data_IF_437457257650
#
_entry.id   IF_437457257650
#
_cell.length_a   1.000
_cell.length_b   1.000
_cell.length_c   1.000
_cell.angle_alpha   90.00
_cell.angle_beta   90.00
_cell.angle_gamma   90.00
#
_symmetry.space_group_name_H-M   'P 1'
#
loop_
_entity.id
_entity.type
_entity.pdbx_description
1 polymer ?
#
# COMPACT_ATOMS: atom_id res chain seq x y z
N UNK A 1 -14.26 16.01 10.13
CA UNK A 1 -13.30 15.40 9.95
C UNK A 1 -12.77 14.81 11.36
N UNK A 2 -12.09 13.95 11.76
CA UNK A 2 -11.88 13.12 12.89
C UNK A 2 -10.39 13.63 13.12
N UNK A 3 -9.99 13.72 14.27
CA UNK A 3 -8.76 14.40 14.68
C UNK A 3 -7.80 13.96 14.21
N UNK A 4 -7.37 12.72 13.46
CA UNK A 4 -6.93 12.43 12.15
C UNK A 4 -6.37 13.51 10.86
N UNK A 5 -7.60 14.24 11.07
CA UNK A 5 -7.64 14.91 9.89
C UNK A 5 -6.10 16.23 10.03
N UNK A 6 -5.75 16.99 11.27
CA UNK A 6 -5.16 17.91 11.76
C UNK A 6 -4.26 17.45 11.96
N UNK A 7 -3.41 16.53 12.65
CA UNK A 7 -2.76 16.43 13.26
C UNK A 7 -1.86 14.95 12.98
N UNK A 8 -0.55 15.04 12.55
CA UNK A 8 0.23 13.49 12.45
C UNK A 8 -0.07 12.30 13.45
N UNK A 9 0.15 11.39 13.23
CA UNK A 9 -0.06 10.36 14.08
C UNK A 9 0.97 8.94 13.98
N UNK A 10 1.36 8.40 14.98
CA UNK A 10 2.25 7.36 15.20
C UNK A 10 1.70 6.29 15.64
N UNK A 11 1.97 4.84 15.66
CA UNK A 11 1.41 3.83 16.74
C UNK A 11 1.42 4.21 18.12
N UNK A 12 0.54 3.76 18.93
CA UNK A 12 0.76 4.14 20.44
C UNK A 12 1.63 3.36 21.11
N UNK A 13 1.97 2.05 20.79
CA UNK A 13 2.97 1.16 21.14
C UNK A 13 3.48 0.46 20.54
N UNK A 14 4.79 -0.37 20.34
CA UNK A 14 5.02 -1.47 19.63
C UNK A 14 3.73 -2.56 19.20
N UNK A 15 4.21 -2.85 17.56
CA UNK A 15 3.01 -4.18 17.13
C UNK A 15 4.06 -5.22 17.53
N UNK A 16 4.05 -6.56 16.94
CA UNK A 16 4.63 -7.55 16.43
C UNK A 16 4.02 -8.56 15.62
N UNK A 17 4.34 -8.95 14.55
CA UNK A 17 3.93 -10.15 13.95
C UNK A 17 4.77 -10.73 13.16
N UNK A 18 4.53 -11.88 12.90
CA UNK A 18 5.42 -12.84 11.99
C UNK A 18 4.51 -13.50 10.76
N UNK A 19 5.15 -14.01 9.81
CA UNK A 19 4.57 -14.49 8.38
C UNK A 19 5.45 -15.55 7.73
N UNK A 20 4.95 -15.66 6.90
CA UNK A 20 5.85 -15.90 5.62
C UNK A 20 5.56 -14.65 4.40
N UNK A 21 7.43 -14.62 3.75
CA UNK A 21 7.54 -13.45 2.80
C UNK A 21 6.56 -14.52 0.88
N UNK A 22 5.82 -13.43 0.38
CA UNK A 22 5.14 -14.44 -0.38
C UNK A 22 6.11 -14.63 -1.59
N UNK A 23 7.21 -14.31 -1.75
CA UNK A 23 8.25 -14.64 -2.87
C UNK A 23 9.59 -15.58 -2.24
N UNK A 24 9.96 -14.73 -1.19
CA UNK A 24 10.72 -15.71 -0.82
C UNK A 24 10.88 -16.84 0.09
N UNK A 25 9.45 -17.24 0.70
CA UNK A 25 9.35 -18.25 1.57
C UNK A 25 9.66 -18.19 2.87
N UNK A 26 10.44 -16.84 2.87
CA UNK A 26 11.45 -17.26 4.26
C UNK A 26 10.17 -16.92 5.24
N UNK A 27 10.74 -17.27 6.65
CA UNK A 27 9.62 -16.40 7.72
C UNK A 27 10.31 -15.69 8.06
N UNK A 28 9.81 -14.10 8.59
CA UNK A 28 10.06 -12.82 8.73
C UNK A 28 8.99 -12.67 10.11
N UNK A 29 9.50 -11.69 10.60
CA UNK A 29 8.95 -11.18 11.92
C UNK A 29 9.07 -9.50 11.73
N UNK A 30 8.22 -8.54 12.02
CA UNK A 30 8.24 -7.67 11.70
C UNK A 30 7.82 -6.69 13.31
N UNK A 31 8.44 -5.95 13.75
CA UNK A 31 7.78 -4.97 14.97
C UNK A 31 7.86 -3.31 14.38
N UNK A 32 6.25 -2.99 14.10
CA UNK A 32 6.03 -1.50 13.79
C UNK A 32 6.12 -0.58 15.07
N UNK A 33 7.22 0.29 15.45
CA UNK A 33 7.22 1.23 16.48
C UNK A 33 6.82 2.48 16.45
N UNK A 34 6.37 2.82 17.67
CA UNK A 34 6.19 4.45 17.68
C UNK A 34 7.78 5.47 16.98
N UNK A 35 6.88 6.47 15.95
CA UNK A 35 8.51 7.16 15.57
C UNK A 35 8.25 8.66 16.20
N UNK A 36 9.29 9.64 15.96
CA UNK A 36 9.03 11.27 16.12
C UNK A 36 8.34 11.58 15.24
N UNK A 37 7.48 13.48 15.11
CA UNK A 37 6.95 13.57 14.04
C UNK A 37 8.26 13.98 13.19
N UNK A 38 7.37 14.30 11.96
CA UNK A 38 7.87 14.74 10.28
C UNK A 38 8.91 12.93 10.03
N UNK A 39 9.12 12.56 10.76
CA UNK A 39 10.12 11.31 10.15
C UNK A 39 9.74 10.22 9.17
N UNK A 40 8.26 10.57 8.94
CA UNK A 40 7.72 9.34 8.00
C UNK A 40 7.91 7.99 8.26
N UNK A 41 7.57 7.37 7.21
CA UNK A 41 7.43 5.69 7.88
C UNK A 41 9.21 5.42 6.97
N UNK A 42 10.01 4.60 8.24
CA UNK A 42 11.23 4.12 8.20
C UNK A 42 11.04 2.29 7.89
N UNK A 43 11.30 1.35 7.28
CA UNK A 43 11.91 0.43 7.44
C UNK A 43 13.42 0.32 7.90
N UNK A 44 13.44 -0.38 8.88
CA UNK A 44 15.12 -1.12 8.85
C UNK A 44 15.05 -2.61 9.20
N UNK A 45 16.19 -3.16 8.22
CA UNK A 45 16.69 -4.41 8.15
C UNK A 45 17.37 -4.60 9.50
N UNK A 46 16.79 -5.30 10.27
CA UNK A 46 17.22 -5.75 11.70
C UNK A 46 18.54 -7.13 11.51
N UNK A 47 18.55 -7.73 10.23
CA UNK A 47 19.30 -8.75 9.61
C UNK A 47 20.39 -8.27 9.14
N UNK A 48 20.94 -6.79 8.87
CA UNK A 48 21.81 -6.00 8.21
C UNK A 48 22.57 -5.45 9.13
N UNK A 49 23.92 -5.53 9.18
CA UNK A 49 24.50 -5.10 9.91
C UNK A 49 25.90 -4.83 9.90
N UNK A 50 26.57 -5.05 8.20
CA UNK A 50 27.33 -4.57 7.54
C UNK A 50 27.38 -3.32 7.01
N UNK A 51 26.46 -2.38 6.87
CA UNK A 51 26.17 -1.19 6.17
C UNK A 51 24.94 -0.56 6.57
N UNK A 52 23.81 0.67 5.94
CA UNK A 52 23.46 1.56 6.72
C UNK A 52 21.83 0.39 6.17
N UNK A 53 21.17 0.14 7.21
CA UNK A 53 20.09 -1.27 7.35
C UNK A 53 18.52 0.07 7.40
N UNK A 54 18.65 1.26 7.20
CA UNK A 54 17.70 2.09 7.40
C UNK A 54 16.91 2.40 5.71
N UNK A 55 15.91 2.36 5.78
CA UNK A 55 15.54 2.08 4.52
C UNK A 55 14.21 3.56 4.47
N UNK A 56 14.12 4.15 4.51
CA UNK A 56 13.08 5.36 4.56
C UNK A 56 11.95 5.47 3.53
N UNK A 57 10.66 5.58 3.69
CA UNK A 57 9.94 5.27 2.68
C UNK A 57 10.08 6.72 1.99
N UNK A 58 10.18 6.75 0.82
CA UNK A 58 9.85 7.89 -0.57
C UNK A 58 9.86 7.40 -2.14
N UNK A 59 9.26 8.26 -2.65
CA UNK A 59 8.90 8.08 -4.33
C UNK A 59 9.47 7.41 -4.84
N UNK A 60 11.38 8.09 -4.41
CA UNK A 60 12.90 7.60 -5.11
C UNK A 60 13.30 6.54 -4.77
N UNK A 61 12.87 5.92 -3.03
CA UNK A 61 13.55 4.48 -3.00
C UNK A 61 13.00 3.54 -3.75
N UNK A 62 11.44 3.51 -4.53
CA UNK A 62 11.08 2.37 -4.94
C UNK A 62 11.90 2.20 -6.40
N UNK A 63 12.27 1.11 -6.30
CA UNK A 63 13.48 0.51 -7.15
C UNK A 63 12.87 -0.83 -7.84
N UNK A 64 11.85 -1.49 -7.85
CA UNK A 64 11.26 -2.04 -8.65
C UNK A 64 9.93 -2.78 -8.21
N UNK A 65 8.94 -2.84 -9.52
CA UNK A 65 7.62 -2.62 -8.96
C UNK A 65 7.04 -4.29 -9.94
N UNK A 66 8.26 -5.37 -10.33
CA UNK A 66 7.54 -6.37 -10.21
C UNK A 66 6.79 -7.54 -9.67
N UNK A 67 5.34 -7.74 -8.97
CA UNK A 67 5.27 -8.45 -8.25
C UNK A 67 5.23 -8.02 -7.10
N UNK A 68 5.39 -6.69 -6.85
CA UNK A 68 4.93 -6.37 -5.72
C UNK A 68 5.83 -4.72 -5.92
N UNK A 69 5.80 -3.68 -4.87
CA UNK A 69 6.65 -2.74 -4.80
C UNK A 69 8.41 -3.19 -3.75
N UNK A 70 9.09 -2.86 -4.32
CA UNK A 70 10.28 -2.95 -3.48
C UNK A 70 11.20 -1.56 -3.38
N UNK A 71 11.52 -0.88 -2.22
CA UNK A 71 12.02 0.11 -2.35
C UNK A 71 13.86 -0.22 -1.50
N UNK A 72 14.51 0.81 -1.71
CA UNK A 72 16.29 0.79 -1.45
C UNK A 72 16.71 1.80 -1.22
N UNK A 73 17.82 1.52 0.14
CA UNK A 73 18.27 2.58 0.36
C UNK A 73 19.62 2.61 -1.02
N UNK A 74 20.94 4.11 -0.18
CA UNK A 74 21.88 4.32 -1.09
C UNK A 74 22.80 2.74 -1.07
N UNK A 75 22.93 2.01 0.14
CA UNK A 75 23.49 0.95 0.23
C UNK A 75 23.08 -0.37 -0.63
N UNK A 76 21.88 -0.12 -1.26
CA UNK A 76 21.17 -1.25 -2.05
C UNK A 76 20.78 -2.28 -0.77
N UNK A 77 20.29 -1.61 0.17
CA UNK A 77 19.23 -2.83 1.23
C UNK A 77 17.92 -2.42 0.85
N UNK A 78 17.21 -3.41 0.60
CA UNK A 78 15.76 -3.35 -0.42
C UNK A 78 14.87 -4.46 0.99
N UNK A 79 14.02 -3.48 1.08
CA UNK A 79 12.50 -4.65 1.44
C UNK A 79 11.66 -4.30 0.34
N UNK A 80 10.86 -5.79 0.12
CA UNK A 80 9.65 -5.81 -0.67
C UNK A 80 8.65 -6.12 -0.30
N UNK A 81 7.77 -6.40 -1.06
CA UNK A 81 6.28 -6.22 -0.75
C UNK A 81 5.47 -5.41 0.30
N UNK A 82 6.32 -3.86 0.28
CA UNK A 82 5.67 -3.03 1.62
C UNK A 82 4.12 -2.35 1.00
N UNK A 83 3.50 -2.70 0.09
CA UNK A 83 2.08 -2.04 -0.52
C UNK A 83 1.23 -2.63 0.40
N UNK A 84 0.38 -3.69 0.97
CA UNK A 84 -0.03 -4.31 1.77
C UNK A 84 -0.19 -3.18 3.23
N UNK A 85 0.72 -3.48 4.02
CA UNK A 85 1.46 -3.06 5.41
C UNK A 85 1.68 -1.50 4.79
N UNK A 86 1.64 -0.99 3.87
CA UNK A 86 1.81 0.99 3.60
C UNK A 86 0.41 1.32 3.54
N UNK A 87 -0.32 0.52 2.62
CA UNK A 87 -2.20 0.28 2.14
C UNK A 87 -2.94 0.46 3.94
N UNK A 88 -2.76 -0.38 4.74
CA UNK A 88 -2.86 -0.28 5.96
C UNK A 88 -2.92 1.08 7.27
N UNK A 89 -1.16 1.17 6.89
CA UNK A 89 -0.81 2.33 7.93
C UNK A 89 -1.61 3.68 7.04
N UNK A 90 -1.42 3.71 5.76
CA UNK A 90 -2.35 5.09 5.04
C UNK A 90 -3.58 5.11 5.48
N UNK A 91 -4.37 4.25 5.74
CA UNK A 91 -5.99 3.69 6.03
C UNK A 91 -6.07 4.15 7.37
N UNK A 92 -4.85 4.09 8.25
CA UNK A 92 -5.39 3.96 10.23
C UNK A 92 -4.42 5.60 9.82
N UNK A 93 -3.98 6.40 9.11
CA UNK A 93 -3.73 7.41 9.29
C UNK A 93 -2.03 7.27 9.79
N UNK A 94 -1.52 6.48 9.90
CA UNK A 94 -0.23 6.10 10.85
C UNK A 94 0.80 7.07 10.06
N UNK A 95 1.27 8.31 10.32
CA UNK A 95 2.52 8.75 9.25
C UNK A 95 3.91 8.62 9.85
N UNK A 96 4.31 8.03 10.77
CA UNK A 96 5.06 8.56 11.77
C UNK A 96 5.48 6.97 12.19
N UNK A 97 6.23 5.99 11.17
CA UNK A 97 6.59 4.94 12.10
C UNK A 97 8.17 4.16 11.97
N UNK A 98 8.75 3.13 12.67
CA UNK A 98 9.64 2.71 12.43
C UNK A 98 9.10 0.61 12.01
N UNK A 99 9.60 0.39 11.16
CA UNK A 99 9.38 -0.58 10.39
C UNK A 99 10.29 -1.63 10.70
N UNK A 100 10.70 -2.39 11.75
CA UNK A 100 12.08 -3.18 11.83
C UNK A 100 11.67 -4.56 11.61
N UNK A 101 12.14 -4.96 10.66
CA UNK A 101 12.24 -6.36 9.62
C UNK A 101 13.34 -7.20 9.72
N UNK A 102 13.18 -8.45 9.91
CA UNK A 102 13.73 -9.45 9.82
C UNK A 102 14.62 -10.01 8.70
N UNK A 103 14.20 -9.86 7.82
CA UNK A 103 14.56 -10.22 6.16
C UNK A 103 13.97 -9.76 5.02
N UNK A 104 14.31 -9.86 4.01
CA UNK A 104 13.82 -9.19 2.84
C UNK A 104 12.42 -8.24 2.62
N UNK A 105 11.59 -9.10 3.00
CA UNK A 105 10.82 -9.18 2.82
C UNK A 105 9.06 -9.26 3.65
N UNK A 106 8.26 -7.83 3.48
CA UNK A 106 7.19 -7.75 4.11
C UNK A 106 6.37 -9.26 4.69
N UNK A 107 5.50 -10.25 5.74
CA UNK A 107 5.33 -11.63 5.51
C UNK A 107 3.63 -10.53 4.87
N UNK A 108 3.45 -11.57 3.71
CA UNK A 108 1.94 -11.60 3.57
C UNK A 108 0.94 -11.85 3.77
N UNK A 109 0.45 -12.12 5.25
CA UNK A 109 -0.09 -12.66 6.07
C UNK A 109 -1.34 -13.69 5.14
N UNK A 110 -2.45 -12.76 5.26
CA UNK A 110 -3.60 -13.93 4.24
C UNK A 110 -3.60 -12.97 2.59
N UNK A 111 -2.94 -12.64 2.64
CA UNK A 111 -2.29 -11.82 1.32
C UNK A 111 -3.70 -10.41 1.14
N UNK A 112 -4.29 -10.20 2.26
CA UNK A 112 -4.62 -8.67 2.23
C UNK A 112 -4.47 -7.55 3.23
N UNK A 113 -4.80 -6.38 3.35
CA UNK A 113 -4.10 -5.75 4.50
C UNK A 113 -5.26 -5.91 5.84
N UNK A 114 -6.44 -6.21 5.53
CA UNK A 114 -6.80 -6.75 7.06
C UNK A 114 -6.05 -7.08 8.48
N UNK A 115 -5.22 -8.29 8.03
CA UNK A 115 -4.75 -8.69 9.40
C UNK A 115 -3.46 -7.29 10.23
N UNK A 116 -2.67 -6.70 9.28
CA UNK A 116 -2.27 -5.16 9.44
C UNK A 116 -3.19 -4.45 10.00
N UNK A 117 -4.49 -4.15 9.58
CA UNK A 117 -5.39 -3.24 10.25
C UNK A 117 -5.41 -3.97 12.05
N UNK A 118 -5.50 -5.06 11.59
CA UNK A 118 -6.60 -5.67 13.05
C UNK A 118 -4.91 -5.56 14.17
N UNK A 119 -4.31 -5.93 14.05
CA UNK A 119 -2.82 -5.97 14.92
C UNK A 119 -2.33 -4.23 15.38
N UNK A 120 -2.76 -3.34 14.15
CA UNK A 120 -2.42 -1.95 14.45
C UNK A 120 -3.60 -1.30 15.51
N UNK A 121 -4.59 -1.65 14.92
CA UNK A 121 -6.15 -1.27 15.89
C UNK A 121 -5.70 -1.93 17.34
N UNK A 122 -5.16 -3.10 17.68
CA UNK A 122 -5.28 -2.88 18.67
C UNK A 122 -3.91 -2.82 19.94
N UNK A 123 -2.72 -2.19 19.30
CA UNK A 123 -1.91 -0.91 19.65
C UNK A 123 -2.44 0.78 19.63
N UNK A 124 -3.49 0.35 18.93
CA UNK A 124 -4.41 2.01 18.32
C UNK A 124 -3.21 3.01 18.38
N UNK A 125 -3.48 4.11 17.55
CA UNK A 125 -2.62 5.33 17.40
C UNK A 125 -2.81 6.52 18.22
N UNK A 126 -1.50 7.00 18.24
CA UNK A 126 -0.93 8.24 19.17
C UNK A 126 -1.33 9.35 18.43
N UNK A 127 -1.76 10.73 18.50
CA UNK A 127 -1.37 11.93 17.78
C UNK A 127 -0.18 12.63 18.00
N UNK A 128 0.87 13.46 17.27
CA UNK A 128 1.55 14.00 17.67
C UNK A 128 1.51 15.49 17.61
N UNK A 129 1.90 16.36 18.18
CA UNK A 129 1.94 17.95 17.98
C UNK A 129 2.50 18.21 16.98
N UNK A 130 2.41 17.53 15.84
CA UNK A 130 2.97 18.32 14.58
C UNK A 130 1.82 18.27 13.31
N UNK A 131 1.49 19.54 12.39
CA UNK A 131 0.27 19.44 11.24
C UNK A 131 0.16 18.47 10.37
N UNK A 132 -0.51 17.66 10.49
CA UNK A 132 -0.72 16.59 9.35
C UNK A 132 -0.61 17.36 7.77
N UNK A 133 -0.27 17.30 6.88
CA UNK A 133 -0.03 17.64 5.60
C UNK A 133 -0.52 16.89 4.83
N UNK A 134 -1.10 17.36 3.47
CA UNK A 134 -2.05 16.39 2.67
C UNK A 134 -0.97 16.91 0.97
N UNK A 135 -1.14 15.85 -0.03
CA UNK A 135 -0.70 16.15 -1.39
C UNK A 135 -2.07 17.26 -1.85
N UNK A 136 -2.13 17.74 -1.99
CA UNK A 136 -3.42 18.24 -2.60
C UNK A 136 -2.88 18.17 -4.09
N UNK A 137 -4.06 17.65 -5.77
CA UNK A 137 -4.03 17.94 -6.27
C UNK A 137 -4.67 18.84 -7.11
N UNK A 138 -3.71 19.58 -8.22
CA UNK A 138 -4.13 20.85 -8.73
C UNK A 138 -4.58 20.67 -10.58
N UNK A 139 -4.11 19.61 -10.82
CA UNK A 139 -4.51 19.90 -12.23
C UNK A 139 -3.74 18.31 -12.44
N UNK A 140 -4.84 17.52 -13.47
CA UNK A 140 -4.50 16.11 -13.75
C UNK A 140 -3.05 16.14 -14.48
N UNK A 141 -2.56 14.85 -13.75
CA UNK A 141 -1.36 14.01 -14.21
C UNK A 141 -1.64 12.89 -14.97
N UNK A 142 -1.39 12.83 -15.48
CA UNK A 142 -1.48 11.16 -16.47
C UNK A 142 -0.10 10.67 -16.97
N UNK A 143 -0.34 9.43 -17.21
CA UNK A 143 0.77 8.26 -17.52
C UNK A 143 0.49 7.53 -18.33
N UNK A 144 0.46 6.92 -19.57
CA UNK A 144 0.09 5.85 -19.67
C UNK A 144 1.51 4.77 -20.33
N UNK A 145 1.26 3.54 -20.73
CA UNK A 145 1.92 2.77 -21.08
C UNK A 145 0.62 1.12 -22.19
N UNK A 146 0.80 1.73 -23.78
CA UNK A 146 -0.06 1.04 -24.33
C UNK A 146 -0.84 1.22 -24.00
N UNK A 147 -2.32 0.71 -23.87
CA UNK A 147 -3.27 0.43 -22.92
C UNK A 147 -3.29 0.65 -21.75
N UNK A 148 -2.16 0.85 -21.18
CA UNK A 148 -2.48 0.69 -19.44
C UNK A 148 -2.37 2.45 -19.31
N UNK A 149 -3.28 2.99 -18.46
CA UNK A 149 -3.50 4.27 -17.74
C UNK A 149 -3.21 4.51 -15.97
N UNK A 150 -2.83 5.36 -15.39
CA UNK A 150 -2.73 5.81 -14.10
C UNK A 150 -2.59 7.54 -14.16
N UNK A 151 -3.67 7.98 -13.56
CA UNK A 151 -4.24 9.18 -13.50
C UNK A 151 -4.31 10.04 -12.11
N UNK A 152 -3.72 11.29 -11.74
CA UNK A 152 -3.92 11.81 -10.48
C UNK A 152 -4.94 13.30 -11.01
N UNK A 153 -6.11 13.07 -10.56
CA UNK A 153 -7.14 14.39 -10.96
C UNK A 153 -7.39 15.18 -9.62
N UNK A 154 -7.82 16.41 -9.78
CA UNK A 154 -8.37 17.16 -8.70
C UNK A 154 -9.76 16.90 -8.33
N UNK A 155 -9.95 16.67 -6.52
CA UNK A 155 -11.15 16.16 -6.00
C UNK A 155 -10.81 16.54 -4.63
N UNK A 156 -12.18 16.70 -4.07
CA UNK A 156 -11.86 17.50 -2.82
C UNK A 156 -11.76 16.43 -1.81
N UNK A 157 -11.76 15.47 -1.91
CA UNK A 157 -11.22 14.08 -0.56
C UNK A 157 -10.44 12.85 -1.57
N UNK A 158 -10.25 11.80 -0.94
CA UNK A 158 -9.26 10.95 -1.81
C UNK A 158 -10.45 10.23 -2.07
N UNK A 159 -10.25 9.63 -3.59
CA UNK A 159 -11.08 9.03 -4.24
C UNK A 159 -10.26 7.70 -5.05
N UNK A 160 -10.61 6.51 -5.83
CA UNK A 160 -9.81 5.40 -6.03
C UNK A 160 -10.60 4.70 -6.94
N UNK A 161 -10.30 4.90 -8.68
CA UNK A 161 -11.09 4.02 -9.90
C UNK A 161 -10.20 3.30 -9.79
N UNK A 162 -10.52 1.79 -10.04
CA UNK A 162 -9.49 1.09 -10.72
C UNK A 162 -10.49 0.40 -11.49
N UNK A 163 -9.76 -0.06 -12.45
CA UNK A 163 -10.34 -1.41 -14.10
C UNK A 163 -9.51 -1.87 -14.32
N UNK A 164 -9.45 -2.99 -14.01
CA UNK A 164 -8.83 -4.41 -14.78
C UNK A 164 -9.39 -5.27 -15.77
N UNK A 165 -9.25 -6.10 -16.71
CA UNK A 165 -9.28 -6.31 -18.04
C UNK A 165 -8.92 -8.22 -17.91
N UNK A 166 -8.78 -9.07 -17.61
CA UNK A 166 -8.08 -10.13 -17.38
C UNK A 166 -9.33 -11.29 -18.38
N UNK A 167 -7.86 -11.98 -19.23
CA UNK A 167 -8.54 -12.86 -19.81
C UNK A 167 -9.55 -13.78 -19.56
N UNK A 168 -9.29 -14.48 -18.05
CA UNK A 168 -9.92 -15.25 -17.56
C UNK A 168 -11.13 -14.72 -17.18
N UNK A 169 -12.03 -15.78 -17.39
CA UNK A 169 -13.24 -15.86 -17.09
C UNK A 169 -13.60 -15.41 -15.98
N UNK A 170 -12.86 -15.90 -14.52
CA UNK A 170 -12.82 -16.03 -13.25
C UNK A 170 -13.21 -14.62 -12.80
N UNK A 171 -12.02 -13.75 -13.16
CA UNK A 171 -12.18 -12.44 -13.24
C UNK A 171 -12.60 -11.54 -14.08
N UNK A 172 -12.61 -11.59 -15.27
CA UNK A 172 -12.89 -10.69 -16.80
C UNK A 172 -13.15 -9.35 -16.33
N UNK A 173 -13.62 -8.46 -16.66
CA UNK A 173 -13.45 -7.02 -17.02
C UNK A 173 -14.28 -6.76 -15.38
N UNK A 174 -13.86 -5.90 -14.65
CA UNK A 174 -14.32 -5.28 -13.12
C UNK A 174 -13.45 -3.95 -13.55
N UNK A 175 -14.81 -3.37 -12.50
CA UNK A 175 -14.29 -1.61 -11.71
C UNK A 175 -15.26 -1.49 -10.69
N UNK A 176 -14.19 -0.82 -10.19
CA UNK A 176 -14.45 -0.38 -8.67
C UNK A 176 -14.54 1.53 -8.61
N UNK A 177 -15.18 2.12 -7.88
CA UNK A 177 -15.19 3.87 -7.63
C UNK A 177 -15.60 3.87 -6.40
N UNK A 178 -14.08 4.36 -5.75
CA UNK A 178 -14.83 4.59 -4.16
C UNK A 178 -14.10 5.51 -3.57
N UNK A 179 -14.66 6.49 -2.75
CA UNK A 179 -14.17 6.98 -1.79
C UNK A 179 -13.37 6.37 -0.77
N UNK A 180 -11.71 6.87 -1.01
CA UNK A 180 -11.22 6.29 0.48
C UNK A 180 -11.01 6.97 1.52
N UNK A 181 -11.52 6.29 2.40
CA UNK A 181 -11.00 6.82 4.08
C UNK A 181 -10.93 5.55 5.03
N UNK A 182 -10.90 5.74 6.21
CA UNK A 182 -10.28 4.48 7.09
C UNK A 182 -11.76 3.54 7.26
N UNK A 183 -12.99 4.20 7.08
CA UNK A 183 -14.10 2.74 7.14
C UNK A 183 -14.34 2.70 6.01
N UNK A 184 -14.60 3.05 4.88
CA UNK A 184 -14.61 3.03 3.37
C UNK A 184 -13.85 1.94 3.77
N UNK A 185 -12.16 1.84 3.76
CA UNK A 185 -11.29 1.38 3.02
C UNK A 185 -11.50 -0.29 3.79
N UNK A 186 -11.47 -0.37 5.27
CA UNK A 186 -11.88 -1.67 6.04
C UNK A 186 -13.46 -1.96 5.59
N UNK A 187 -14.05 -1.87 5.18
CA UNK A 187 -15.42 -2.15 4.64
C UNK A 187 -15.29 -2.76 3.03
N UNK A 188 -14.57 -1.54 2.31
CA UNK A 188 -14.58 -2.32 0.97
C UNK A 188 -13.32 -2.70 0.29
N UNK A 189 -11.86 -2.72 0.94
CA UNK A 189 -10.97 -3.28 0.55
C UNK A 189 -9.93 -3.73 1.14
N UNK A 190 -9.89 -3.60 2.95
CA UNK A 190 -9.01 -4.38 3.52
C UNK A 190 -8.67 -5.57 3.38
N UNK A 191 -9.64 -6.43 3.33
CA UNK A 191 -10.10 -7.97 3.49
C UNK A 191 -9.78 -8.41 2.07
N UNK A 192 -9.55 -8.14 0.73
CA UNK A 192 -9.07 -8.10 -0.47
C UNK A 192 -7.77 -8.35 -0.39
N UNK A 193 -7.58 -10.30 -1.45
CA UNK A 193 -6.50 -10.82 -1.24
C UNK A 193 -6.23 -10.65 -2.29
N UNK A 194 -4.67 -10.90 -2.49
CA UNK A 194 -3.96 -11.11 -3.52
C UNK A 194 -4.27 -12.26 -4.20
N UNK A 195 -3.96 -12.11 -5.81
CA UNK A 195 -3.84 -13.26 -6.75
C UNK A 195 -3.18 -13.56 -7.90
N UNK A 196 -2.93 -14.87 -8.00
CA UNK A 196 -2.06 -15.21 -9.43
C UNK A 196 -2.78 -16.42 -9.95
N UNK A 197 -2.20 -17.03 -10.85
CA UNK A 197 -2.73 -17.88 -11.91
C UNK A 197 -1.47 -19.07 -11.97
N UNK A 198 -2.07 -20.72 -11.40
CA UNK A 198 -1.58 -21.50 -11.56
C UNK A 198 0.14 -21.89 -12.37
N UNK A 199 -0.47 -21.45 -13.59
CA UNK A 199 0.18 -21.11 -14.29
C UNK A 199 1.70 -20.84 -14.65
N UNK A 200 1.63 -19.71 -13.74
CA UNK A 200 2.53 -18.74 -13.68
C UNK A 200 3.43 -19.22 -12.65
N UNK A 201 2.89 -20.12 -11.02
CA UNK A 201 3.30 -20.25 -10.72
C UNK A 201 4.75 -21.12 -10.62
N UNK A 202 5.30 -22.30 -11.36
CA UNK A 202 5.81 -23.19 -11.69
C UNK A 202 7.52 -22.12 -12.25
N UNK A 203 6.82 -21.44 -12.70
CA UNK A 203 8.03 -20.15 -13.82
C UNK A 203 8.43 -19.41 -12.96
N UNK A 204 7.42 -18.77 -11.74
CA UNK A 204 8.01 -17.56 -10.56
C UNK A 204 8.57 -18.84 -9.82
N UNK A 205 8.72 -19.55 -9.38
CA UNK A 205 9.52 -20.08 -8.22
C UNK A 205 10.58 -20.90 -8.54
N UNK A 206 10.89 -21.12 -10.18
CA UNK A 206 11.92 -21.17 -10.82
C UNK A 206 13.05 -20.06 -10.67
N UNK A 207 12.36 -18.63 -10.75
CA UNK A 207 13.87 -17.65 -10.71
C UNK A 207 13.42 -17.09 -9.15
N UNK A 208 12.72 -18.05 -8.74
CA UNK A 208 13.06 -17.58 -6.89
C UNK A 208 11.63 -17.08 -6.08
N UNK A 209 10.49 -16.48 -6.89
CA UNK A 209 9.40 -15.63 -6.44
C UNK A 209 8.66 -17.14 -6.34
N UNK A 210 7.36 -16.35 -5.38
CA UNK A 210 6.10 -17.27 -5.19
C UNK A 210 6.50 -18.12 -4.35
N UNK A 211 7.62 -18.22 -3.94
CA UNK A 211 7.82 -19.65 -3.00
C UNK A 211 7.09 -19.71 -1.62
N UNK A 212 6.84 -18.49 -1.06
CA UNK A 212 5.60 -18.50 -0.10
C UNK A 212 4.33 -18.55 -0.15
N UNK A 213 3.58 -18.57 -1.60
CA UNK A 213 2.28 -18.30 -2.35
C UNK A 213 1.58 -19.73 -2.00
N UNK A 214 0.64 -19.74 -0.78
CA UNK A 214 -0.32 -20.59 -0.73
C UNK A 214 -1.57 -20.03 -1.07
N UNK A 215 -2.88 -21.17 -1.36
CA UNK A 215 -4.40 -20.66 -0.83
C UNK A 215 -4.70 -20.07 0.43
N UNK A 216 -3.85 -20.13 1.28
CA UNK A 216 -3.92 -19.21 2.76
C UNK A 216 -3.60 -17.65 2.46
N UNK A 217 -2.64 -17.51 1.87
CA UNK A 217 -2.32 -15.79 1.32
C UNK A 217 -2.69 -15.52 -0.21
N UNK A 218 -3.32 -15.94 -1.34
CA UNK A 218 -3.57 -15.75 -2.34
C UNK A 218 -5.19 -16.01 -2.71
N UNK A 219 -5.82 -15.59 -3.84
CA UNK A 219 -6.62 -16.17 -4.62
C UNK A 219 -6.24 -16.98 -5.16
N UNK A 220 -6.01 -18.29 -5.54
CA UNK A 220 -5.36 -19.22 -6.60
C UNK A 220 -6.40 -19.32 -7.80
N UNK A 221 -5.81 -19.18 -8.97
CA UNK A 221 -6.78 -19.25 -9.82
C UNK A 221 -6.12 -20.26 -11.26
N UNK A 222 -6.67 -21.28 -11.80
CA UNK A 222 -6.35 -21.98 -12.57
C UNK A 222 -7.57 -22.17 -14.04
N UNK A 223 -7.50 -21.30 -14.71
CA UNK A 223 -8.18 -21.04 -16.50
C UNK A 223 -9.22 -20.18 -15.94
N UNK A 224 -10.25 -20.44 -15.72
CA UNK A 224 -11.32 -20.05 -15.11
C UNK A 224 -11.94 -20.33 -14.29
N UNK A 225 -11.56 -20.71 -13.39
CA UNK A 225 -11.63 -21.60 -12.00
C UNK A 225 -10.82 -20.69 -10.55
N UNK A 226 -11.40 -20.29 -9.76
CA UNK A 226 -11.10 -20.03 -8.48
C UNK A 226 -10.90 -21.22 -7.42
N UNK A 227 -9.14 -21.48 -7.27
CA UNK A 227 -9.22 -22.70 -6.40
C UNK A 227 -9.40 -22.66 -4.80
N UNK A 228 -9.34 -21.95 -4.20
CA UNK A 228 -9.88 -21.68 -3.05
C UNK A 228 -10.73 -22.13 -2.79
N UNK A 229 -11.08 -23.18 -1.93
CA UNK A 229 -12.24 -23.65 -1.42
C UNK A 229 -13.41 -22.89 -0.87
N UNK A 230 -13.27 -21.87 -0.11
CA UNK A 230 -14.30 -20.78 0.57
C UNK A 230 -14.46 -20.04 -0.60
N UNK A 231 -14.07 -19.75 -2.01
CA UNK A 231 -13.85 -19.12 -2.77
C UNK A 231 -13.54 -17.58 -2.33
N UNK A 232 -14.32 -16.65 -3.18
CA UNK A 232 -13.96 -14.87 -3.06
C UNK A 232 -14.41 -14.53 -1.73
N UNK A 233 -13.78 -13.70 -0.96
CA UNK A 233 -14.37 -12.70 0.25
C UNK A 233 -15.52 -12.20 -0.74
N UNK A 234 -15.62 -11.47 -1.69
CA UNK A 234 -16.63 -11.05 -2.36
C UNK A 234 -16.47 -10.79 -4.07
N UNK A 235 -17.59 -10.48 -4.95
CA UNK A 235 -18.08 -11.05 -6.28
C UNK A 235 -16.64 -10.34 -7.06
N UNK A 236 -16.30 -8.90 -6.68
CA UNK A 236 -14.93 -8.33 -7.33
C UNK A 236 -13.78 -7.71 -6.48
N UNK A 237 -13.43 -8.99 -5.58
CA UNK A 237 -12.66 -9.18 -4.78
C UNK A 237 -10.87 -8.51 -5.74
N UNK A 238 -10.61 -9.09 -6.81
CA UNK A 238 -9.71 -9.13 -8.02
C UNK A 238 -9.20 -7.49 -7.84
N UNK A 239 -10.45 -6.55 -8.72
CA UNK A 239 -10.24 -5.10 -8.80
C UNK A 239 -10.29 -4.69 -7.29
N UNK A 240 -10.82 -4.81 -6.47
CA UNK A 240 -10.42 -4.28 -4.75
C UNK A 240 -9.19 -4.79 -4.52
N UNK A 241 -8.77 -5.40 -4.51
CA UNK A 241 -7.38 -6.00 -4.03
C UNK A 241 -6.40 -4.79 -5.10
N UNK A 242 -6.57 -4.53 -6.57
CA UNK A 242 -5.75 -3.88 -7.23
C UNK A 242 -6.31 -2.21 -6.43
N UNK A 243 -6.92 -1.88 -6.33
CA UNK A 243 -7.36 -0.65 -5.71
C UNK A 243 -6.84 -0.55 -4.10
N UNK A 244 -6.74 -1.20 -3.62
CA UNK A 244 -5.72 -1.28 -2.09
C UNK A 244 -4.34 -1.34 -2.42
N UNK A 245 -3.37 -2.02 -3.46
CA UNK A 245 -2.11 -1.67 -4.13
C UNK A 245 -2.05 -0.66 -4.53
N UNK A 246 -2.97 0.30 -4.72
CA UNK A 246 -3.03 1.27 -5.48
C UNK A 246 -3.00 2.59 -4.40
N UNK A 247 -3.41 2.40 -3.19
CA UNK A 247 -3.67 2.67 -1.56
C UNK A 247 -2.16 2.78 -1.44
N UNK A 248 -1.46 1.53 -1.40
CA UNK A 248 -0.33 1.28 -0.65
C UNK A 248 0.94 2.01 -1.81
N UNK A 249 0.95 1.86 -2.91
CA UNK A 249 1.86 2.25 -3.59
C UNK A 249 1.51 3.98 -3.86
N UNK A 250 0.65 4.72 -3.23
CA UNK A 250 0.67 6.12 -3.48
C UNK A 250 1.01 7.13 -2.53
N UNK A 251 1.26 5.70 -1.43
CA UNK A 251 1.69 6.31 0.03
C UNK A 251 3.05 6.47 0.35
N UNK A 252 3.88 6.03 -0.68
CA UNK A 252 5.04 6.25 -1.15
C UNK A 252 5.30 7.74 -0.76
N UNK A 253 4.76 8.60 -1.39
CA UNK A 253 4.56 9.78 -1.08
C UNK A 253 4.67 10.46 0.55
N UNK A 254 4.37 9.55 1.35
CA UNK A 254 5.34 10.21 2.65
C UNK A 254 3.48 10.91 3.60
N UNK A 255 3.02 11.12 2.14
CA UNK A 255 1.54 12.28 2.65
C UNK A 255 0.15 11.34 2.07
N UNK A 256 -1.26 11.84 2.89
CA UNK A 256 -2.26 11.74 2.31
C UNK A 256 -2.46 12.52 1.18
N UNK A 257 -3.46 11.89 0.32
CA UNK A 257 -3.69 12.76 -0.87
C UNK A 257 -5.19 13.40 -0.97
N UNK A 258 -5.09 14.55 -1.24
CA UNK A 258 -6.63 15.13 -1.76
C UNK A 258 -6.67 15.57 -3.40
N UNK A 259 -7.26 14.40 -4.12
CA UNK A 259 -7.35 14.23 -5.29
C UNK A 259 -7.92 12.68 -5.63
N UNK A 260 -8.30 12.66 -6.93
CA UNK A 260 -8.69 11.36 -7.34
C UNK A 260 -7.79 10.37 -7.72
N UNK A 261 -7.25 9.39 -7.33
CA UNK A 261 -6.26 8.39 -8.56
C UNK A 261 -7.18 7.42 -9.06
N UNK A 262 -7.01 7.23 -10.85
CA UNK A 262 -7.28 6.68 -11.67
C UNK A 262 -6.48 5.49 -12.38
N UNK A 263 -7.06 3.99 -11.87
CA UNK A 263 -6.18 3.36 -12.52
C UNK A 263 -6.93 2.05 -13.90
N UNK A 264 -6.31 2.75 -14.76
CA UNK A 264 -6.70 1.67 -15.79
C UNK A 264 -5.79 0.37 -16.44
N UNK A 265 -6.14 -0.80 -15.91
CA UNK A 265 -5.15 -2.12 -16.69
C UNK A 265 -3.45 -1.64 -15.84
N UNK A 266 -3.94 -0.74 -14.61
CA UNK A 266 -2.36 -0.32 -13.75
C UNK A 266 -1.89 -1.34 -13.13
N UNK A 267 -0.78 -1.74 -12.84
CA UNK A 267 0.14 -1.75 -11.65
C UNK A 267 1.19 -1.34 -11.05
N UNK A 268 2.17 -1.94 -9.81
CA UNK A 268 2.70 -0.95 -9.30
C UNK A 268 3.93 -0.26 -10.40
N UNK A 269 3.84 -0.42 -11.40
CA UNK A 269 4.45 0.23 -12.22
C UNK A 269 4.23 1.47 -12.51
N UNK A 270 3.08 1.46 -12.92
CA UNK A 270 1.98 2.90 -13.46
C UNK A 270 1.83 3.66 -12.34
N UNK A 271 1.58 3.07 -10.83
CA UNK A 271 1.42 3.40 -10.06
C UNK A 271 3.03 4.71 -9.54
N UNK A 272 3.91 3.85 -9.82
CA UNK A 272 5.27 4.18 -9.43
C UNK A 272 5.21 5.55 -10.24
N UNK A 273 5.26 5.07 -11.79
CA UNK A 273 5.11 6.40 -12.86
C UNK A 273 4.48 7.71 -12.73
N UNK A 274 2.98 7.39 -11.81
CA UNK A 274 2.22 8.84 -11.91
C UNK A 274 2.71 9.26 -10.45
N UNK A 275 3.52 8.57 -9.38
CA UNK A 275 4.20 9.70 -8.39
C UNK A 275 5.13 10.30 -8.98
N UNK A 276 5.88 9.79 -9.97
CA UNK A 276 7.28 10.25 -10.40
C UNK A 276 7.15 11.48 -10.99
N UNK A 277 5.75 11.19 -11.97
CA UNK A 277 5.22 12.36 -13.00
C UNK A 277 4.56 13.49 -12.07
N UNK A 278 4.02 13.23 -10.59
CA UNK A 278 3.67 14.42 -9.82
C UNK A 278 4.57 15.05 -9.56
N UNK A 279 5.68 14.41 -8.93
CA UNK A 279 6.93 15.15 -8.23
C UNK A 279 7.76 16.09 -9.38
N UNK A 280 7.86 15.47 -10.54
CA UNK A 280 8.05 16.51 -11.70
C UNK A 280 7.57 17.54 -12.40
N UNK A 281 6.23 17.30 -11.61
CA UNK A 281 5.28 18.77 -11.64
C UNK A 281 4.74 19.83 -10.59
N UNK A 282 5.68 20.39 -10.27
CA UNK A 282 5.40 21.12 -8.59
C UNK A 282 4.32 21.88 -8.55
N UNK A 283 3.77 22.68 -10.28
CA UNK A 283 2.62 23.52 -10.22
C UNK A 283 0.95 22.81 -10.13
N UNK A 284 1.00 21.52 -10.23
CA UNK A 284 -0.15 20.60 -10.22
C UNK A 284 -0.35 19.95 -9.09
N UNK A 285 0.30 20.40 -7.87
CA UNK A 285 0.02 19.93 -6.89
C UNK A 285 0.59 20.48 -5.85
N UNK A 286 0.07 21.17 -4.58
CA UNK A 286 0.40 21.64 -3.51
C UNK A 286 0.34 21.01 -1.75
N UNK A 287 1.12 20.95 -0.60
CA UNK A 287 1.01 20.98 0.38
C UNK A 287 -0.30 21.72 1.06
N UNK A 288 -1.40 21.01 1.40
CA UNK A 288 -2.08 21.29 2.14
C UNK A 288 -2.18 21.03 3.90
N UNK A 289 -2.36 21.92 4.51
CA UNK A 289 -3.07 21.58 5.91
C UNK A 289 -4.15 22.15 5.96
N UNK A 290 -5.13 21.29 6.68
CA UNK A 290 -6.31 21.45 7.33
C UNK A 290 -6.24 22.50 8.45
N UNK A 291 -6.57 23.31 9.14
CA UNK A 291 -7.02 24.16 10.62
C UNK A 291 -7.64 23.40 11.17
N UNK A 292 -7.25 23.18 12.68
CA UNK A 292 -8.62 22.39 13.19
C UNK A 292 -9.72 23.63 13.78
N UNK A 293 -10.72 23.06 13.46
CA UNK A 293 -12.09 24.05 13.70
C UNK A 293 -11.83 24.54 15.22
N UNK A 294 -11.62 25.55 15.68
CA UNK A 294 -11.72 26.48 16.88
C UNK A 294 -13.01 25.94 17.28
N UNK A 295 -12.99 24.72 18.04
CA UNK A 295 -14.62 25.35 19.11
C UNK A 295 -14.38 26.21 19.59
N UNK A 296 -14.64 27.02 19.59
CA UNK A 296 -14.89 28.30 20.11
C UNK A 296 -16.07 28.35 21.25
N UNK A 297 -15.49 27.93 22.25
CA UNK A 297 -15.97 28.01 23.83
C UNK A 297 -16.83 28.65 24.09
N UNK A 298 -17.93 28.86 23.64
CA UNK A 298 -18.70 29.77 24.37
C UNK A 298 -19.91 28.99 25.10
#
# INVERSE_FOLDING_TARGET
>A
MSASGYFQHTVAGPVIFAGIGLHTGAHVRVAVRPAVADMGIVFVRTDVHDRDNRVPVTADAVCQTQLGTVINNADDVRVSTIEHLMAALAALSIDNCIVEVDGPEVPIMDGSSEPFMQILDRAGRRRQEAVRQYIEILSPITVEEGDKRASLLPADRFEVAFEIAFASRAIGRQAVDLVVDEDSFRAELSNCRTFGFVRDVEALRAIGLARGGSMENAVVIDGDRVLNPEGLRRPDEFVRHKALDAVGDLYVLGKPIIGRFEGVLAGHGLNNAVVRALLAQPRAWRLRAFAPALAEAV
#
